data_IF_024620589927
#
_entry.id   IF_024620589927
#
_cell.length_a   1.000
_cell.length_b   1.000
_cell.length_c   1.000
_cell.angle_alpha   90.00
_cell.angle_beta   90.00
_cell.angle_gamma   90.00
#
_symmetry.space_group_name_H-M   'P 1'
#
loop_
_entity.id
_entity.type
_entity.pdbx_description
1 polymer ?
#
# COMPACT_ATOMS: atom_id res chain seq x y z
N UNK A 1 15.19 -29.62 4.44
CA UNK A 1 16.43 -28.10 3.88
C UNK A 1 15.50 -27.61 3.12
N UNK A 2 15.00 -26.05 3.29
CA UNK A 2 14.24 -25.51 2.65
C UNK A 2 15.89 -24.67 1.73
N UNK A 3 15.43 -25.29 0.60
CA UNK A 3 16.57 -24.44 -0.48
C UNK A 3 15.83 -23.14 -1.01
N UNK A 4 16.78 -22.31 -0.51
CA UNK A 4 16.91 -21.00 -0.47
C UNK A 4 17.11 -20.76 -1.87
N UNK A 5 15.90 -20.47 -2.69
CA UNK A 5 16.43 -20.39 -4.48
C UNK A 5 17.15 -18.90 -4.31
N UNK A 6 18.74 -19.38 -4.75
CA UNK A 6 19.80 -18.51 -4.79
C UNK A 6 19.50 -17.79 -6.59
N UNK A 7 18.50 -16.75 -6.61
CA UNK A 7 18.60 -16.37 -7.68
C UNK A 7 19.53 -16.25 -8.66
N UNK A 8 19.48 -15.84 -9.74
CA UNK A 8 20.49 -16.03 -10.94
C UNK A 8 21.46 -14.96 -10.60
N UNK A 9 23.06 -14.92 -10.25
CA UNK A 9 23.89 -13.91 -10.05
C UNK A 9 23.64 -13.01 -10.46
N UNK A 10 23.39 -11.75 -10.52
CA UNK A 10 23.87 -10.33 -10.93
C UNK A 10 24.36 -9.71 -10.44
N UNK A 11 24.68 -8.85 -11.71
CA UNK A 11 26.44 -7.75 -11.59
C UNK A 11 25.76 -6.86 -10.61
N UNK A 12 26.84 -6.35 -9.62
CA UNK A 12 26.02 -5.27 -8.52
C UNK A 12 26.70 -3.74 -9.64
N UNK A 13 25.73 -2.98 -9.46
CA UNK A 13 26.00 -1.62 -9.79
C UNK A 13 26.44 -0.86 -8.72
N UNK A 14 27.86 0.12 -8.84
CA UNK A 14 27.89 0.92 -7.68
C UNK A 14 27.98 2.62 -8.20
N UNK A 15 27.13 3.18 -7.00
CA UNK A 15 27.34 4.34 -6.87
C UNK A 15 26.93 5.31 -5.93
N UNK A 16 26.68 6.52 -6.08
CA UNK A 16 26.96 7.16 -4.26
C UNK A 16 25.84 7.52 -4.20
N UNK A 17 25.05 7.86 -3.18
CA UNK A 17 24.38 7.58 -2.20
C UNK A 17 24.25 8.53 -0.92
N UNK A 18 23.56 9.66 -1.23
CA UNK A 18 24.32 10.92 -0.04
C UNK A 18 25.60 10.98 0.19
N UNK A 19 26.47 11.02 -0.95
CA UNK A 19 27.82 10.52 -0.73
C UNK A 19 28.95 9.83 -0.20
N UNK A 20 28.06 8.42 0.23
CA UNK A 20 28.55 7.06 0.39
C UNK A 20 28.58 6.39 -1.11
N UNK A 21 29.25 5.38 -1.54
CA UNK A 21 29.93 4.37 -1.67
C UNK A 21 28.36 3.22 -1.52
N UNK A 22 27.27 2.94 -2.73
CA UNK A 22 26.32 1.77 -1.90
C UNK A 22 26.42 0.73 -3.69
N UNK A 23 25.98 -0.07 -3.28
CA UNK A 23 26.17 -1.37 -4.10
C UNK A 23 24.80 -2.37 -4.20
N UNK A 24 24.33 -2.28 -5.50
CA UNK A 24 23.11 -3.19 -5.53
C UNK A 24 22.66 -4.09 -7.04
N UNK A 25 22.61 -5.22 -6.62
CA UNK A 25 22.06 -6.01 -7.88
C UNK A 25 21.24 -5.45 -8.93
N UNK A 26 22.35 -5.59 -10.40
CA UNK A 26 21.73 -4.84 -11.29
C UNK A 26 20.12 -4.95 -11.87
N UNK A 27 19.47 -3.98 -11.85
CA UNK A 27 18.14 -3.63 -12.35
C UNK A 27 17.23 -3.66 -10.79
N UNK A 28 18.03 -3.48 -9.70
CA UNK A 28 17.20 -2.80 -8.66
C UNK A 28 17.30 -1.42 -8.72
N UNK A 29 15.83 -0.98 -7.77
CA UNK A 29 15.90 0.41 -7.96
C UNK A 29 16.58 1.66 -6.93
N UNK A 30 16.37 2.38 -7.25
CA UNK A 30 16.80 3.37 -6.09
C UNK A 30 16.63 3.26 -4.41
N UNK A 31 15.07 3.39 -4.54
CA UNK A 31 14.43 3.23 -3.04
C UNK A 31 14.97 1.64 -2.65
N UNK A 32 15.44 0.15 -3.48
CA UNK A 32 16.10 -0.85 -3.05
C UNK A 32 17.19 -0.32 -1.98
N UNK A 33 18.34 0.39 -2.95
CA UNK A 33 19.14 1.11 -2.74
C UNK A 33 19.39 1.90 -1.31
N UNK A 34 18.31 2.96 -1.32
CA UNK A 34 17.91 3.15 0.01
C UNK A 34 17.69 2.16 1.26
N UNK A 35 16.85 1.69 0.88
CA UNK A 35 16.67 0.31 1.97
C UNK A 35 17.71 -0.95 2.74
N UNK A 36 18.45 -0.80 1.32
CA UNK A 36 19.72 -1.78 2.04
C UNK A 36 20.88 -0.75 2.16
N UNK A 37 20.97 0.36 2.23
CA UNK A 37 21.81 1.57 3.07
C UNK A 37 21.06 2.05 4.62
N UNK A 38 19.97 1.47 4.44
CA UNK A 38 19.14 1.47 6.25
C UNK A 38 18.66 2.64 6.31
N UNK A 39 18.17 3.13 4.59
CA UNK A 39 17.69 4.76 4.78
C UNK A 39 15.81 4.10 4.66
N UNK A 40 15.04 4.85 4.91
CA UNK A 40 13.31 4.93 5.21
C UNK A 40 13.49 6.25 4.22
N UNK A 41 12.73 5.67 3.32
CA UNK A 41 11.98 6.76 1.97
C UNK A 41 10.97 6.88 2.33
N UNK A 42 9.92 7.48 2.16
CA UNK A 42 8.58 7.67 2.21
C UNK A 42 7.92 7.01 1.18
N UNK A 43 6.81 5.92 1.32
CA UNK A 43 6.27 5.64 0.24
C UNK A 43 4.78 5.12 0.76
N UNK A 44 3.95 5.44 -0.50
CA UNK A 44 2.46 5.40 -0.49
C UNK A 44 1.98 4.43 -1.52
N UNK A 45 2.39 4.80 -2.49
CA UNK A 45 2.06 3.85 -3.65
C UNK A 45 2.72 2.47 -4.08
N UNK A 46 4.01 2.46 -3.76
CA UNK A 46 4.75 1.38 -3.50
C UNK A 46 4.05 0.13 -2.81
N UNK A 47 4.18 -1.39 -3.25
CA UNK A 47 4.09 -2.37 -2.56
C UNK A 47 5.40 -3.58 -3.06
N UNK A 48 5.02 -4.06 -1.93
CA UNK A 48 6.54 -5.08 -2.08
C UNK A 48 6.41 -6.27 -3.24
N UNK A 49 5.22 -6.90 -3.42
CA UNK A 49 5.21 -7.61 -4.53
C UNK A 49 4.33 -6.80 -5.80
N UNK A 50 3.92 -5.22 -5.61
CA UNK A 50 3.12 -4.80 -6.95
C UNK A 50 4.47 -3.69 -7.48
N UNK A 51 4.43 -3.64 -9.17
CA UNK A 51 4.88 -3.22 -10.11
C UNK A 51 4.17 -1.48 -9.21
N UNK A 52 5.05 -0.47 -9.10
CA UNK A 52 4.99 0.92 -8.75
C UNK A 52 4.23 1.67 -9.64
N UNK A 53 2.93 2.06 -9.73
CA UNK A 53 2.55 3.43 -10.71
C UNK A 53 3.29 4.39 -10.64
N UNK A 54 4.14 4.90 -9.34
CA UNK A 54 4.28 6.01 -9.56
C UNK A 54 3.46 7.46 -9.10
N UNK A 55 2.34 7.23 -8.66
CA UNK A 55 1.14 8.02 -8.93
C UNK A 55 1.18 9.19 -7.72
N UNK A 56 2.07 8.12 -6.27
CA UNK A 56 2.15 9.14 -4.94
C UNK A 56 3.09 10.66 -4.82
N UNK A 57 4.14 10.04 -5.84
CA UNK A 57 5.14 11.36 -6.06
C UNK A 57 5.81 11.06 -4.69
N UNK A 58 5.91 10.59 -3.34
CA UNK A 58 6.42 11.11 -2.20
C UNK A 58 7.56 10.56 -2.25
N UNK A 59 7.74 9.08 -2.89
CA UNK A 59 9.09 8.62 -2.92
C UNK A 59 10.58 9.88 -3.19
N UNK A 60 10.14 10.68 -4.18
CA UNK A 60 10.88 11.46 -5.03
C UNK A 60 12.58 11.45 -4.11
N UNK A 61 13.45 11.55 -5.39
CA UNK A 61 14.64 11.69 -4.59
C UNK A 61 15.42 12.54 -6.15
N UNK A 62 16.84 13.18 -5.57
CA UNK A 62 17.39 14.12 -6.53
C UNK A 62 18.58 12.83 -7.65
N UNK A 63 18.85 13.26 -8.50
CA UNK A 63 19.71 12.54 -9.04
C UNK A 63 20.62 13.59 -9.76
N UNK A 64 22.07 13.46 -9.82
CA UNK A 64 22.94 14.94 -9.82
C UNK A 64 22.72 14.67 -11.88
N UNK A 65 22.92 15.87 -11.98
CA UNK A 65 22.34 16.26 -14.02
C UNK A 65 21.00 16.01 -14.24
N UNK A 66 20.15 15.26 -13.21
CA UNK A 66 18.85 15.18 -13.64
C UNK A 66 18.02 16.31 -13.44
N UNK A 67 16.99 17.40 -14.28
CA UNK A 67 15.75 18.15 -14.44
C UNK A 67 15.17 18.14 -13.41
N UNK A 68 14.53 16.84 -12.90
CA UNK A 68 13.07 16.95 -12.35
C UNK A 68 14.14 15.59 -11.43
N UNK A 69 13.36 15.91 -9.93
CA UNK A 69 13.32 14.65 -8.89
C UNK A 69 13.17 13.26 -9.50
N UNK A 70 13.71 12.68 -9.19
CA UNK A 70 13.51 10.44 -9.92
C UNK A 70 12.64 10.13 -8.68
N UNK A 71 11.43 9.14 -9.24
CA UNK A 71 10.64 8.34 -8.19
C UNK A 71 11.58 7.50 -7.52
N UNK A 72 11.97 7.36 -6.48
CA UNK A 72 12.82 5.91 -6.09
C UNK A 72 12.49 4.75 -5.85
N UNK A 73 11.07 4.51 -6.21
CA UNK A 73 10.42 3.52 -6.20
C UNK A 73 10.64 2.79 -7.75
N UNK A 74 10.77 3.41 -8.94
CA UNK A 74 11.17 2.90 -9.83
C UNK A 74 12.15 3.26 -10.71
N UNK A 75 12.85 4.25 -10.34
CA UNK A 75 14.44 4.28 -11.05
C UNK A 75 15.15 3.26 -11.02
N UNK A 76 15.22 2.93 -11.74
CA UNK A 76 16.41 1.86 -11.77
C UNK A 76 18.05 2.72 -11.47
N UNK A 77 18.84 1.68 -10.24
CA UNK A 77 20.36 2.13 -9.84
C UNK A 77 20.98 2.06 -11.08
N UNK A 78 21.66 3.10 -11.13
CA UNK A 78 22.70 2.82 -12.68
C UNK A 78 24.35 3.18 -12.30
N UNK A 79 25.45 2.56 -12.74
CA UNK A 79 26.56 2.79 -12.63
C UNK A 79 27.23 4.53 -12.44
N UNK A 80 27.86 4.32 -11.42
CA UNK A 80 28.49 5.79 -11.76
C UNK A 80 27.01 7.23 -10.82
N UNK A 81 25.85 6.90 -11.13
CA UNK A 81 24.78 7.51 -10.54
C UNK A 81 25.45 8.16 -8.88
N UNK A 82 24.90 9.72 -9.03
CA UNK A 82 24.71 10.19 -7.12
C UNK A 82 23.57 10.33 -7.07
N UNK A 83 22.63 10.39 -6.60
CA UNK A 83 22.01 10.10 -5.81
C UNK A 83 21.72 10.72 -4.49
N UNK A 84 20.87 12.01 -4.09
CA UNK A 84 20.73 12.63 -2.80
C UNK A 84 19.38 12.67 -2.71
N UNK A 85 19.32 12.11 -1.38
CA UNK A 85 17.46 11.50 -0.58
C UNK A 85 16.80 12.98 0.08
N UNK A 86 17.97 13.40 0.75
CA UNK A 86 16.93 14.64 1.07
C UNK A 86 17.71 16.16 0.88
N UNK A 87 17.91 16.69 -0.16
CA UNK A 87 17.85 17.74 -0.58
C UNK A 87 16.78 18.75 -0.47
N UNK A 88 16.94 20.00 -0.03
CA UNK A 88 15.98 21.39 -0.17
C UNK A 88 14.67 20.66 -1.21
N UNK A 89 15.08 20.73 -2.54
CA UNK A 89 14.22 20.37 -3.25
C UNK A 89 13.04 18.71 -2.89
N UNK A 90 13.75 18.00 -2.69
CA UNK A 90 13.57 16.45 -2.34
C UNK A 90 12.61 16.88 -1.58
N UNK A 91 12.74 17.82 0.22
CA UNK A 91 12.13 18.04 1.04
C UNK A 91 11.14 18.87 0.64
N UNK A 92 11.16 19.89 -0.17
CA UNK A 92 9.71 20.99 -0.34
C UNK A 92 8.75 19.56 -1.39
N UNK A 93 9.13 19.29 -2.27
CA UNK A 93 8.45 18.03 -3.06
C UNK A 93 7.95 17.07 -2.32
N UNK A 94 7.90 16.70 -1.25
CA UNK A 94 7.19 16.22 -0.51
C UNK A 94 6.60 16.58 0.36
N UNK A 95 6.56 17.46 0.93
CA UNK A 95 6.21 18.59 1.69
C UNK A 95 4.46 19.02 0.74
N UNK A 96 4.59 19.40 -0.42
CA UNK A 96 3.91 19.60 -0.98
C UNK A 96 3.17 18.72 -1.41
N UNK A 97 3.46 17.64 -1.78
CA UNK A 97 2.70 16.09 -2.64
C UNK A 97 1.77 15.78 -1.09
N UNK A 98 2.28 15.92 0.07
CA UNK A 98 1.36 15.34 1.45
C UNK A 98 0.36 16.92 1.83
N UNK A 99 0.73 17.98 1.63
CA UNK A 99 -0.03 19.03 1.93
C UNK A 99 -1.48 18.60 1.02
N UNK A 100 -1.11 18.76 -0.39
CA UNK A 100 -2.09 18.59 -1.36
C UNK A 100 -2.94 16.87 -1.38
N UNK A 101 -2.43 15.93 -1.18
CA UNK A 101 -3.06 14.41 -0.56
C UNK A 101 -3.88 14.65 0.86
N UNK A 102 -3.39 15.52 1.83
CA UNK A 102 -4.27 15.76 3.40
C UNK A 102 -4.77 16.79 2.94
N UNK A 103 -4.97 17.90 2.06
CA UNK A 103 -6.30 18.69 1.68
C UNK A 103 -7.22 17.83 0.93
N UNK A 104 -7.62 16.64 0.13
CA UNK A 104 -7.77 16.69 -0.62
C UNK A 104 -8.92 14.95 -0.39
N UNK A 105 -7.79 14.34 1.31
CA UNK A 105 -8.46 13.04 1.16
C UNK A 105 -8.49 13.49 2.60
N UNK A 106 -8.70 11.94 3.70
CA UNK A 106 -8.89 11.85 5.36
C UNK A 106 -7.74 10.97 4.53
N UNK A 107 -6.16 11.27 6.10
CA UNK A 107 -5.05 10.45 5.84
C UNK A 107 -5.21 9.69 7.67
N UNK A 108 -6.26 9.85 8.09
CA UNK A 108 -6.44 9.61 9.71
C UNK A 108 -6.01 7.79 9.70
N UNK A 109 -6.54 7.20 9.16
CA UNK A 109 -5.71 5.49 9.25
C UNK A 109 -4.53 5.63 8.12
N UNK A 110 -3.71 6.41 7.37
CA UNK A 110 -2.72 6.09 6.68
C UNK A 110 -0.97 5.59 7.99
N UNK A 111 -1.00 4.97 7.77
CA UNK A 111 0.05 4.87 8.55
C UNK A 111 1.22 5.53 8.21
N UNK A 112 1.71 6.39 9.80
CA UNK A 112 2.82 7.14 9.88
C UNK A 112 2.53 8.66 9.19
N UNK A 113 1.24 9.02 8.37
CA UNK A 113 0.83 10.26 7.87
C UNK A 113 1.23 11.38 8.68
N UNK A 114 0.43 11.21 9.69
CA UNK A 114 0.70 12.53 10.93
C UNK A 114 2.31 12.56 10.93
N UNK A 115 2.68 11.16 11.13
CA UNK A 115 4.17 11.25 11.64
C UNK A 115 4.96 12.42 10.25
N UNK A 116 4.59 12.36 8.94
CA UNK A 116 5.36 12.62 8.01
C UNK A 116 4.86 14.12 7.63
N UNK A 117 3.82 14.32 7.99
CA UNK A 117 3.09 15.61 7.88
C UNK A 117 3.93 16.73 8.51
N UNK A 118 4.20 16.05 9.91
CA UNK A 118 4.73 16.94 11.16
C UNK A 118 6.02 16.80 10.73
N UNK A 119 7.22 15.49 10.21
CA UNK A 119 8.32 16.07 9.93
C UNK A 119 8.88 16.70 8.64
N UNK A 120 7.84 17.08 7.81
CA UNK A 120 8.23 18.42 6.55
C UNK A 120 7.68 19.09 6.72
N UNK A 121 6.80 19.28 7.68
CA UNK A 121 6.10 20.47 8.29
C UNK A 121 4.78 20.91 7.17
N UNK A 122 4.31 20.01 6.44
CA UNK A 122 3.27 20.45 5.42
C UNK A 122 2.06 20.90 5.86
N UNK A 123 1.33 22.06 5.61
CA UNK A 123 0.23 22.82 6.16
C UNK A 123 -0.91 22.31 4.96
N UNK A 124 -2.05 21.12 5.47
CA UNK A 124 -3.03 20.90 4.68
C UNK A 124 -4.14 21.74 4.71
N UNK A 125 -4.12 22.62 5.47
CA UNK A 125 -5.24 23.82 5.08
C UNK A 125 -4.82 25.02 4.20
N UNK A 126 -3.17 25.19 3.69
CA UNK A 126 -2.74 25.68 2.67
C UNK A 126 -2.95 26.48 1.68
N UNK A 127 -4.17 25.26 0.89
CA UNK A 127 -5.15 25.76 -0.12
C UNK A 127 -6.37 26.64 0.13
N UNK A 128 -6.84 26.57 1.76
CA UNK A 128 -7.82 27.12 1.60
C UNK A 128 -9.37 26.27 1.98
N UNK A 129 -10.00 26.78 2.91
CA UNK A 129 -11.57 25.99 3.49
C UNK A 129 -11.86 25.57 1.70
N UNK A 130 -12.01 26.26 0.48
CA UNK A 130 -12.96 25.79 -0.68
C UNK A 130 -11.84 25.00 -1.30
N UNK A 131 -10.76 24.42 -0.69
CA UNK A 131 -10.12 23.24 -1.58
C UNK A 131 -11.34 22.22 -1.72
N UNK A 132 -11.20 21.76 -3.08
CA UNK A 132 -12.14 20.52 -3.41
C UNK A 132 -11.15 19.15 -2.95
N UNK A 133 -12.57 18.52 -2.09
CA UNK A 133 -12.02 17.17 -1.23
C UNK A 133 -13.11 16.49 -1.73
N UNK A 134 -12.51 14.91 -1.50
CA UNK A 134 -13.21 13.83 -1.32
C UNK A 134 -13.97 13.66 -0.31
N UNK A 135 -15.46 13.78 -0.61
CA UNK A 135 -16.31 13.59 0.85
C UNK A 135 -17.56 12.50 0.37
N UNK A 136 -17.06 11.63 0.22
CA UNK A 136 -18.54 10.57 -0.31
C UNK A 136 -18.47 9.75 1.37
N UNK A 137 -19.68 9.42 1.81
CA UNK A 137 -19.96 8.23 2.36
C UNK A 137 -19.13 6.90 2.24
N UNK A 138 -18.93 6.06 3.62
CA UNK A 138 -18.16 5.16 3.21
C UNK A 138 -19.37 4.10 2.76
N UNK A 139 -19.26 3.31 1.60
CA UNK A 139 -20.24 2.06 1.26
C UNK A 139 -19.55 0.83 1.94
N UNK A 140 -21.14 0.20 2.41
CA UNK A 140 -21.21 -0.85 2.71
C UNK A 140 -21.67 -1.97 2.33
N UNK A 141 -21.36 -2.66 0.86
CA UNK A 141 -22.20 -3.57 0.35
C UNK A 141 -22.12 -4.85 0.95
N UNK A 142 -21.47 -5.36 1.85
CA UNK A 142 -21.43 -6.73 2.35
C UNK A 142 -20.54 -6.60 3.45
N UNK A 143 -20.34 -7.92 4.50
CA UNK A 143 -20.14 -8.08 6.27
C UNK A 143 -18.50 -8.25 6.03
N UNK A 144 -17.90 -8.00 4.83
CA UNK A 144 -16.68 -8.44 4.25
C UNK A 144 -15.61 -7.54 4.37
N UNK A 145 -15.85 -6.36 4.05
CA UNK A 145 -14.77 -5.19 3.67
C UNK A 145 -15.93 -4.12 3.50
N UNK A 146 -14.73 -2.87 3.74
CA UNK A 146 -15.91 -1.50 3.25
C UNK A 146 -15.17 -0.83 2.51
N UNK A 147 -15.89 0.28 1.25
CA UNK A 147 -15.06 1.31 0.62
C UNK A 147 -15.60 2.88 1.21
N UNK A 148 -14.17 3.21 1.48
CA UNK A 148 -14.16 4.21 2.22
C UNK A 148 -13.58 5.58 1.40
N UNK A 149 -14.01 5.97 0.27
CA UNK A 149 -13.47 6.70 -0.97
C UNK A 149 -12.48 7.94 -0.28
N UNK A 150 -12.99 8.38 0.61
CA UNK A 150 -12.79 9.66 1.60
C UNK A 150 -11.17 9.30 1.94
N UNK A 151 -10.83 8.22 1.68
CA UNK A 151 -9.00 8.23 2.42
C UNK A 151 -8.89 7.85 1.07
N UNK A 152 -8.78 7.78 -0.23
CA UNK A 152 -8.46 6.89 -1.42
C UNK A 152 -7.64 8.23 -1.96
N UNK A 153 -6.41 8.06 -1.94
CA UNK A 153 -4.60 8.53 -2.85
C UNK A 153 -4.99 8.56 -3.83
N UNK A 154 -6.05 7.51 -4.88
CA UNK A 154 -5.75 7.02 -6.08
C UNK A 154 -4.09 6.64 -6.23
N UNK A 155 -3.88 5.28 -5.56
CA UNK A 155 -2.59 4.91 -5.68
C UNK A 155 -2.61 4.02 -6.64
N UNK A 156 -3.68 2.93 -7.26
CA UNK A 156 -3.93 2.26 -8.07
C UNK A 156 -3.90 0.92 -7.75
N UNK A 157 -2.93 0.80 -6.47
CA UNK A 157 -2.50 -0.61 -5.95
C UNK A 157 -3.52 -1.74 -5.43
N UNK A 158 -4.94 -1.25 -5.15
CA UNK A 158 -6.12 -1.97 -5.68
C UNK A 158 -6.29 -2.06 -6.91
N UNK A 159 -6.22 -1.80 -7.98
CA UNK A 159 -6.45 -1.76 -8.79
C UNK A 159 -5.75 -2.66 -10.15
N UNK A 160 -4.24 -2.44 -9.88
CA UNK A 160 -3.20 -3.72 -10.04
C UNK A 160 -3.31 -5.09 -9.67
N UNK A 161 -3.67 -5.16 -8.26
CA UNK A 161 -3.62 -6.31 -7.07
C UNK A 161 -5.11 -7.51 -7.92
N UNK A 162 -6.09 -6.35 -7.85
CA UNK A 162 -7.24 -6.62 -8.97
C UNK A 162 -7.13 -7.50 -10.15
N UNK A 163 -5.95 -6.91 -11.07
CA UNK A 163 -6.00 -7.22 -12.11
C UNK A 163 -4.60 -8.10 -12.81
N UNK A 164 -4.14 -7.64 -13.45
CA UNK A 164 -3.13 -8.73 -13.90
C UNK A 164 -1.82 -9.01 -12.96
N UNK A 165 -1.36 -8.43 -11.68
CA UNK A 165 -0.06 -8.40 -11.18
C UNK A 165 -0.49 -9.03 -10.14
N UNK A 166 -1.71 -9.56 -9.87
CA UNK A 166 -2.35 -10.61 -8.76
C UNK A 166 -3.36 -11.76 -9.05
N UNK A 167 -4.68 -11.08 -9.51
CA UNK A 167 -5.98 -11.59 -8.93
C UNK A 167 -6.68 -11.72 -10.07
N UNK A 168 -6.56 -11.10 -11.31
CA UNK A 168 -6.76 -11.23 -12.83
C UNK A 168 -7.91 -11.55 -12.87
N UNK A 169 -9.18 -10.65 -11.63
CA UNK A 169 -10.49 -10.39 -12.28
C UNK A 169 -11.00 -9.47 -12.64
N UNK A 170 -10.04 -8.22 -12.95
CA UNK A 170 -10.42 -7.06 -13.27
C UNK A 170 -11.41 -6.11 -12.61
N UNK A 171 -11.97 -6.52 -11.66
CA UNK A 171 -13.39 -5.58 -10.78
C UNK A 171 -13.35 -4.97 -10.88
N UNK A 172 -12.12 -4.10 -10.14
CA UNK A 172 -12.31 -2.77 -9.80
C UNK A 172 -11.40 -1.96 -11.07
N UNK A 173 -11.75 -0.63 -11.40
CA UNK A 173 -10.83 0.02 -11.90
C UNK A 173 -10.70 1.66 -11.75
N UNK A 174 -10.20 2.55 -12.34
CA UNK A 174 -10.70 3.57 -12.25
C UNK A 174 -11.38 4.50 -13.55
N UNK A 175 -12.27 5.31 -13.25
CA UNK A 175 -13.15 5.97 -13.58
C UNK A 175 -13.10 7.35 -13.02
N UNK A 176 -13.60 7.89 -14.30
CA UNK A 176 -13.57 9.87 -14.24
C UNK A 176 -12.24 10.16 -14.37
N UNK A 177 -12.40 11.65 -14.48
CA UNK A 177 -10.89 12.57 -15.10
C UNK A 177 -10.66 13.68 -13.88
N UNK A 178 -9.56 13.80 -13.66
CA UNK A 178 -9.08 15.00 -12.56
C UNK A 178 -9.28 14.96 -11.20
N UNK A 179 -10.49 16.11 -10.55
CA UNK A 179 -10.40 15.98 -9.08
C UNK A 179 -11.54 14.63 -9.00
N UNK A 180 -12.89 14.51 -10.11
CA UNK A 180 -13.69 13.54 -10.29
C UNK A 180 -13.38 11.99 -10.48
N UNK A 181 -12.01 11.92 -10.62
CA UNK A 181 -11.32 9.99 -10.65
C UNK A 181 -11.66 9.54 -9.48
N UNK A 182 -12.15 8.68 -9.58
CA UNK A 182 -12.56 7.50 -8.40
C UNK A 182 -12.35 6.04 -9.10
N UNK A 183 -12.19 5.43 -7.56
CA UNK A 183 -11.99 3.80 -7.79
C UNK A 183 -13.57 3.25 -7.84
N UNK A 184 -14.08 2.63 -8.88
CA UNK A 184 -14.90 2.39 -9.13
C UNK A 184 -15.24 0.37 -9.88
N UNK A 185 -16.06 -0.10 -9.36
CA UNK A 185 -16.31 -1.58 -10.07
C UNK A 185 -17.50 -1.28 -11.55
N UNK A 186 -17.94 -2.17 -12.36
CA UNK A 186 -18.50 -1.98 -13.47
C UNK A 186 -19.78 -0.95 -12.93
N UNK A 187 -20.08 -0.07 -13.98
CA UNK A 187 -21.55 1.08 -13.97
C UNK A 187 -21.51 1.77 -12.28
N UNK A 188 -20.32 1.42 -11.57
CA UNK A 188 -20.44 2.11 -9.78
C UNK A 188 -21.58 1.48 -9.08
N UNK A 189 -21.49 0.31 -9.47
CA UNK A 189 -22.56 -0.67 -8.47
C UNK A 189 -22.40 -1.23 -7.26
N UNK A 190 -23.32 -1.89 -6.59
CA UNK A 190 -22.83 -2.49 -5.44
C UNK A 190 -21.79 -3.25 -5.60
N UNK A 191 -20.68 -3.96 -5.08
CA UNK A 191 -20.01 -4.80 -5.11
C UNK A 191 -20.52 -6.27 -5.31
N UNK A 192 -21.70 -6.68 -4.57
CA UNK A 192 -22.60 -8.52 -4.76
C UNK A 192 -23.35 -7.71 -6.43
N UNK A 193 -23.73 -6.77 -7.26
CA UNK A 193 -23.41 -6.82 -8.86
C UNK A 193 -22.79 -7.04 -9.66
N UNK A 194 -21.23 -6.71 -9.10
CA UNK A 194 -19.88 -6.81 -9.68
C UNK A 194 -19.77 -8.23 -10.19
N UNK A 195 -18.92 -8.06 -11.04
CA UNK A 195 -17.43 -8.89 -11.20
C UNK A 195 -16.39 -9.41 -10.56
N UNK A 196 -16.80 -8.27 -8.98
CA UNK A 196 -15.86 -8.74 -7.77
C UNK A 196 -16.28 -10.36 -6.87
N UNK A 197 -15.26 -10.98 -6.91
CA UNK A 197 -14.86 -12.12 -6.15
C UNK A 197 -14.54 -12.75 -4.78
N UNK A 198 -14.58 -11.12 -4.13
CA UNK A 198 -14.22 -10.73 -2.56
C UNK A 198 -12.69 -11.81 -2.56
N UNK A 199 -11.71 -11.66 -3.12
CA UNK A 199 -10.95 -12.01 -2.45
C UNK A 199 -10.27 -11.39 -1.59
N UNK A 200 -10.76 -9.48 -1.41
CA UNK A 200 -10.27 -8.88 -0.25
C UNK A 200 -8.57 -8.31 -0.86
N UNK A 201 -8.19 -9.01 -1.54
CA UNK A 201 -6.71 -8.67 -2.16
C UNK A 201 -5.99 -6.90 -2.11
N UNK A 202 -7.11 -6.41 -3.12
CA UNK A 202 -7.49 -4.46 -2.99
C UNK A 202 -7.77 -4.30 -1.66
N UNK A 203 -7.78 -4.76 -0.63
CA UNK A 203 -8.23 -4.75 0.86
C UNK A 203 -6.55 -4.76 1.79
N UNK A 204 -5.92 -5.86 1.33
CA UNK A 204 -4.44 -6.19 1.75
C UNK A 204 -3.81 -4.74 0.92
N UNK A 205 -3.54 -4.79 -0.12
CA UNK A 205 -2.98 -3.25 -0.76
C UNK A 205 -2.81 -2.34 0.03
N UNK A 206 -4.46 -1.62 0.27
CA UNK A 206 -4.87 -0.27 0.68
C UNK A 206 -3.75 0.01 1.46
N UNK A 207 -3.14 1.30 1.34
CA UNK A 207 -2.29 2.15 2.17
C UNK A 207 -3.06 2.51 2.95
N UNK A 208 -4.10 3.36 2.47
CA UNK A 208 -4.82 4.47 3.85
C UNK A 208 -5.91 3.78 4.18
N UNK A 209 -6.75 2.77 3.97
CA UNK A 209 -7.70 2.42 4.85
C UNK A 209 -8.60 2.41 3.91
N UNK A 210 -8.68 3.24 2.87
CA UNK A 210 -9.95 3.45 1.78
C UNK A 210 -10.46 2.01 1.33
N UNK A 211 -9.67 0.92 1.27
CA UNK A 211 -10.71 -0.12 1.43
C UNK A 211 -9.91 -0.89 2.66
N UNK A 212 -10.49 -1.53 3.34
CA UNK A 212 -10.24 -1.84 5.18
C UNK A 212 -11.40 -2.87 5.43
N UNK A 213 -11.13 -3.85 6.14
CA UNK A 213 -12.04 -5.21 6.71
C UNK A 213 -13.16 -4.45 7.38
N UNK A 214 -14.25 -4.98 7.45
CA UNK A 214 -15.53 -4.60 7.76
C UNK A 214 -15.37 -4.37 9.63
N UNK A 215 -14.47 -5.70 10.14
CA UNK A 215 -14.00 -5.68 11.35
C UNK A 215 -13.76 -4.51 12.09
N UNK A 216 -12.60 -4.15 11.29
CA UNK A 216 -11.72 -3.32 11.47
C UNK A 216 -12.08 -1.79 11.40
N UNK A 217 -12.70 -1.40 10.40
CA UNK A 217 -13.87 -0.37 10.21
C UNK A 217 -14.73 -0.26 10.95
N UNK A 218 -15.48 -1.15 12.06
CA UNK A 218 -16.52 -1.17 12.66
C UNK A 218 -16.09 -1.03 14.32
N UNK A 219 -14.52 -1.47 14.61
CA UNK A 219 -13.67 -1.38 15.58
C UNK A 219 -13.22 0.22 15.97
N UNK A 220 -12.72 0.77 14.59
CA UNK A 220 -12.53 2.46 14.59
C UNK A 220 -13.24 3.12 15.55
N UNK A 221 -14.69 2.94 14.48
CA UNK A 221 -16.17 3.76 14.97
C UNK A 221 -16.69 3.66 15.89
N UNK A 222 -16.16 2.17 16.83
CA UNK A 222 -16.63 2.32 18.28
C UNK A 222 -15.63 2.94 18.92
N UNK A 223 -13.92 3.04 18.91
CA UNK A 223 -13.08 3.35 19.71
C UNK A 223 -12.31 2.08 19.82
N UNK A 224 -12.27 1.07 19.98
CA UNK A 224 -12.50 -0.37 19.91
C UNK A 224 -10.85 -0.94 19.10
N UNK A 225 -10.44 0.00 18.21
CA UNK A 225 -9.78 -0.70 17.49
C UNK A 225 -8.13 -0.30 18.32
N UNK A 226 -7.04 -1.16 18.35
CA UNK A 226 -6.14 -1.22 19.32
C UNK A 226 -4.61 -1.99 17.91
N UNK A 227 -4.01 -1.28 17.50
CA UNK A 227 -3.12 -1.82 16.58
C UNK A 227 -2.26 -2.70 17.56
N UNK A 228 -1.70 -1.76 18.35
CA UNK A 228 -0.59 -1.73 19.27
C UNK A 228 -0.62 -2.75 20.59
N UNK A 229 -1.74 -2.84 20.71
CA UNK A 229 -2.67 -4.32 21.45
C UNK A 229 -2.58 -5.45 20.76
N UNK A 230 -2.76 -5.72 19.61
CA UNK A 230 -2.49 -6.77 18.40
C UNK A 230 -1.21 -7.50 19.01
N UNK A 231 -1.25 -9.28 18.56
CA UNK A 231 -0.70 -10.14 18.51
C UNK A 231 -1.03 -10.84 17.11
N UNK A 232 0.29 -10.90 16.26
CA UNK A 232 0.30 -11.44 15.06
C UNK A 232 0.91 -12.51 15.29
N UNK A 233 0.01 -13.66 14.59
CA UNK A 233 0.68 -15.11 14.36
C UNK A 233 0.48 -15.22 12.77
N UNK A 234 1.52 -15.85 12.50
CA UNK A 234 1.19 -17.01 11.16
C UNK A 234 1.21 -18.10 11.07
N UNK A 235 -0.02 -18.67 10.11
CA UNK A 235 -0.40 -20.46 10.54
C UNK A 235 -0.41 -20.57 8.92
N UNK A 236 -1.32 -21.48 8.76
CA UNK A 236 -1.05 -21.93 6.92
C UNK A 236 -2.59 -22.31 7.13
N UNK A 237 -3.53 -21.89 6.21
CA UNK A 237 -4.85 -22.44 5.45
C UNK A 237 -4.76 -23.86 5.26
N UNK A 238 -5.88 -23.66 6.09
CA UNK A 238 -6.62 -25.35 6.34
C UNK A 238 -7.95 -25.74 5.12
N UNK A 239 -8.36 -24.75 4.52
CA UNK A 239 -9.11 -24.47 3.55
C UNK A 239 -9.72 -25.33 1.89
N UNK A 240 -8.19 -25.67 1.59
CA UNK A 240 -7.43 -26.47 0.29
C UNK A 240 -6.14 -26.84 0.28
N UNK A 241 -5.97 -27.57 -0.43
CA UNK A 241 -4.56 -28.19 -0.34
C UNK A 241 -3.35 -27.38 -1.06
N UNK A 242 -3.45 -25.86 -1.06
CA UNK A 242 -2.84 -24.68 -2.05
C UNK A 242 -1.91 -24.74 -0.52
N UNK A 243 -2.40 -24.68 0.67
CA UNK A 243 -0.84 -24.03 1.78
C UNK A 243 -0.32 -22.73 2.17
N UNK A 244 -1.66 -21.94 1.82
CA UNK A 244 -1.63 -20.21 1.81
C UNK A 244 -0.87 -19.94 3.22
N UNK A 245 0.02 -18.99 3.48
CA UNK A 245 0.26 -18.51 4.92
C UNK A 245 -0.92 -17.52 5.05
N UNK A 246 -1.39 -17.54 6.58
CA UNK A 246 -2.30 -16.72 6.95
C UNK A 246 -1.69 -16.29 8.20
N UNK A 247 -1.78 -14.16 8.21
CA UNK A 247 -1.12 -13.52 9.78
C UNK A 247 -2.13 -13.41 10.20
N UNK A 248 -2.42 -14.20 11.31
CA UNK A 248 -3.71 -13.67 11.96
C UNK A 248 -3.87 -12.50 12.91
N UNK A 249 -4.30 -11.65 12.70
CA UNK A 249 -4.15 -10.40 13.54
C UNK A 249 -5.18 -10.36 15.05
N UNK A 250 -5.07 -10.40 15.72
CA UNK A 250 -5.63 -10.81 17.41
C UNK A 250 -5.92 -9.89 18.22
N UNK A 251 -7.19 -9.33 18.66
CA UNK A 251 -7.14 -8.16 19.26
C UNK A 251 -8.39 -8.59 20.54
N UNK A 252 -8.16 -9.14 22.02
CA UNK A 252 -9.09 -9.20 22.65
C UNK A 252 -9.48 -10.59 22.45
N UNK A 253 -8.36 -11.50 22.51
CA UNK A 253 -8.37 -13.00 21.90
C UNK A 253 -9.62 -13.67 20.74
N UNK A 254 -9.56 -12.32 20.23
CA UNK A 254 -10.95 -12.34 18.11
C UNK A 254 -9.72 -12.14 17.34
N UNK A 255 -9.65 -13.19 16.47
CA UNK A 255 -9.24 -12.82 15.32
C UNK A 255 -9.80 -11.42 14.49
N UNK A 256 -9.42 -10.17 14.22
CA UNK A 256 -9.62 -9.27 14.10
C UNK A 256 -9.37 -8.44 12.47
N UNK A 257 -8.55 -9.00 11.61
CA UNK A 257 -8.48 -9.66 10.54
C UNK A 257 -7.28 -10.71 10.05
N UNK A 258 -7.19 -10.99 8.66
CA UNK A 258 -5.99 -11.75 8.18
C UNK A 258 -4.98 -11.51 7.11
N UNK A 259 -4.01 -11.31 7.31
CA UNK A 259 -3.57 -10.63 6.05
C UNK A 259 -2.11 -11.92 5.59
N UNK A 260 -1.39 -12.01 4.40
CA UNK A 260 -0.80 -13.03 4.05
C UNK A 260 0.88 -12.15 4.22
N UNK A 261 2.13 -12.95 4.80
CA UNK A 261 3.29 -12.52 4.41
C UNK A 261 3.79 -12.34 2.82
N UNK A 262 4.09 -11.42 2.09
CA UNK A 262 4.48 -11.38 0.53
C UNK A 262 5.79 -11.86 0.20
N UNK A 263 6.44 -11.99 1.15
CA UNK A 263 7.46 -13.24 0.83
C UNK A 263 7.68 -14.35 0.86
N UNK A 264 6.36 -15.15 1.06
CA UNK A 264 5.59 -16.58 0.98
C UNK A 264 5.94 -16.87 -0.01
N UNK A 265 6.67 -18.32 -0.57
CA UNK A 265 6.53 -18.71 -2.15
C UNK A 265 5.48 -19.28 -2.54
N UNK A 266 4.58 -19.22 -1.82
CA UNK A 266 3.15 -20.24 -2.36
C UNK A 266 2.41 -18.94 -3.13
N UNK A 267 2.01 -17.94 -2.39
CA UNK A 267 0.67 -16.91 -2.52
C UNK A 267 1.55 -15.75 -2.74
N UNK A 268 2.92 -15.21 -2.10
CA UNK A 268 2.92 -13.70 -2.11
C UNK A 268 2.52 -12.67 -1.81
N UNK A 269 1.60 -13.05 -0.33
CA UNK A 269 0.63 -11.99 0.00
C UNK A 269 -0.57 -12.25 -0.88
N UNK A 270 -1.21 -13.28 -1.64
CA UNK A 270 -2.40 -13.39 -2.26
C UNK A 270 -3.39 -14.18 -1.83
N UNK A 271 -4.27 -14.28 -0.98
CA UNK A 271 -5.35 -15.15 -1.00
C UNK A 271 -6.58 -15.02 -1.43
N UNK A 272 -7.64 -16.08 -1.39
CA UNK A 272 -8.52 -16.13 -2.07
C UNK A 272 -9.93 -15.86 -0.75
N UNK A 273 -10.98 -15.74 -0.97
CA UNK A 273 -11.49 -15.12 -0.43
C UNK A 273 -11.90 -15.99 1.41
N UNK A 274 -11.51 -17.19 0.96
CA UNK A 274 -11.58 -18.11 2.32
C UNK A 274 -10.54 -17.77 3.40
N UNK A 275 -9.76 -17.72 2.36
CA UNK A 275 -7.79 -17.27 3.59
C UNK A 275 -8.18 -16.20 3.35
N UNK A 276 -8.50 -15.23 3.09
CA UNK A 276 -9.19 -13.89 3.88
C UNK A 276 -10.06 -13.60 5.27
N UNK A 277 -11.27 -14.26 4.68
CA UNK A 277 -12.01 -13.84 5.53
C UNK A 277 -12.66 -15.02 6.02
N UNK A 278 -12.42 -16.17 5.81
CA UNK A 278 -13.06 -17.54 6.41
C UNK A 278 -12.34 -17.58 7.79
N UNK A 279 -11.77 -17.02 8.82
CA UNK A 279 -11.47 -17.04 10.03
C UNK A 279 -12.86 -16.82 10.67
N UNK A 280 -13.84 -16.40 10.51
CA UNK A 280 -15.20 -16.26 11.15
C UNK A 280 -15.52 -17.56 11.85
N UNK A 281 -15.26 -18.35 11.03
CA UNK A 281 -15.78 -19.42 11.45
C UNK A 281 -15.18 -20.25 12.59
N UNK A 282 -14.15 -20.46 12.44
CA UNK A 282 -13.02 -20.82 13.99
C UNK A 282 -13.57 -19.43 15.62
N UNK A 283 -14.52 -18.74 15.29
CA UNK A 283 -15.04 -17.73 16.33
C UNK A 283 -16.38 -17.81 16.31
N UNK A 284 -16.68 -18.50 15.72
CA UNK A 284 -18.83 -19.20 16.06
C UNK A 284 -18.25 -20.42 16.93
N UNK A 285 -18.83 -20.08 18.12
CA UNK A 285 -18.47 -20.99 19.38
C UNK A 285 -19.70 -22.00 19.56
N UNK A 286 -20.79 -21.27 18.46
CA UNK A 286 -22.53 -22.37 18.73
C UNK A 286 -22.59 -22.82 17.68
#
# INVERSE_FOLDING_TARGET
MTAIPLGVPRRLVEFTLDGREARVPEGSTILDACRAAGKDILTLCQGDTLAPKNACRVCVVEVEGARTLAPACSRKAEAGMEVRTDTERARHSRKVVLELLASSVNLSTTPRAAEWIKEYEAKPDRFGPDAARVDEEPRVDNDLYVRDYDKCILCYKCVDACGDQWQNTFAISVVGRGFDARIAVEHDAPLTDSACVYCGNCVEVCPTGALSFKSEFDMRAAGTWNEAEQTETTTVCAYCGVGCNLTLHVQDNEIVKVTSPHDNPVTHGNLCIKGRFGYQHVQNRD
#
